data_IF_180239663689
#
_entry.id   IF_180239663689
#
_cell.length_a   1.000
_cell.length_b   1.000
_cell.length_c   1.000
_cell.angle_alpha   90.00
_cell.angle_beta   90.00
_cell.angle_gamma   90.00
#
_symmetry.space_group_name_H-M   'P 1'
#
loop_
_entity.id
_entity.type
_entity.pdbx_description
1 polymer ?
#
# COMPACT_ATOMS: atom_id res chain seq x y z
N UNK A 1 18.01 -15.39 34.11
CA UNK A 1 16.62 -14.97 33.76
C UNK A 1 16.03 -14.52 32.21
N UNK A 2 15.08 -15.74 32.29
CA UNK A 2 15.09 -16.76 30.78
C UNK A 2 13.71 -15.91 30.05
N UNK A 3 13.70 -15.83 28.77
CA UNK A 3 12.61 -15.13 27.90
C UNK A 3 11.74 -16.45 28.33
N UNK A 4 11.16 -15.87 28.29
CA UNK A 4 9.46 -16.34 27.66
C UNK A 4 9.07 -16.08 26.63
N UNK A 5 9.01 -16.19 24.99
CA UNK A 5 8.66 -16.35 24.44
C UNK A 5 7.12 -17.07 24.09
N UNK A 6 6.36 -16.47 24.71
CA UNK A 6 4.89 -16.43 24.21
C UNK A 6 4.62 -16.90 22.88
N UNK A 7 5.54 -17.56 22.26
CA UNK A 7 5.13 -17.66 20.72
C UNK A 7 3.98 -18.64 20.95
N UNK A 8 2.91 -18.08 20.13
CA UNK A 8 1.56 -18.09 19.74
C UNK A 8 1.31 -19.32 18.99
N UNK A 9 1.78 -20.17 19.39
CA UNK A 9 1.36 -21.44 18.26
C UNK A 9 0.06 -21.79 18.29
N UNK A 10 -0.42 -21.20 17.15
CA UNK A 10 -1.67 -21.75 16.71
C UNK A 10 -1.24 -22.62 16.15
N UNK A 11 -2.20 -23.81 16.47
CA UNK A 11 -1.97 -25.15 15.61
C UNK A 11 -2.70 -25.10 14.58
N UNK A 12 -2.16 -24.98 13.42
CA UNK A 12 -2.65 -24.90 11.89
C UNK A 12 -3.31 -25.68 11.03
N UNK A 13 -4.62 -25.89 11.73
CA UNK A 13 -5.07 -27.24 11.43
C UNK A 13 -4.63 -27.16 10.05
N UNK A 14 -3.82 -28.23 9.13
CA UNK A 14 -3.47 -28.83 8.07
C UNK A 14 -5.13 -28.52 7.61
N UNK A 15 -5.63 -27.91 6.22
CA UNK A 15 -6.76 -27.86 5.69
C UNK A 15 -6.87 -28.71 4.36
N UNK A 16 -7.19 -30.02 4.20
CA UNK A 16 -7.27 -30.96 3.53
C UNK A 16 -7.53 -30.06 2.18
N UNK A 17 -6.99 -30.01 1.37
CA UNK A 17 -7.14 -29.60 -0.41
C UNK A 17 -8.38 -29.91 -0.69
N UNK A 18 -9.75 -30.89 -0.31
CA UNK A 18 -10.62 -31.46 -0.63
C UNK A 18 -12.15 -29.90 -0.19
N UNK A 19 -11.44 -29.13 1.12
CA UNK A 19 -12.62 -28.71 1.65
C UNK A 19 -12.83 -26.86 0.87
N UNK A 20 -11.73 -27.00 0.21
CA UNK A 20 -11.73 -25.15 -0.40
C UNK A 20 -12.13 -25.65 -1.97
N UNK A 21 -13.76 -24.33 -1.73
CA UNK A 21 -13.81 -23.89 -3.37
C UNK A 21 -13.26 -23.95 -4.31
N UNK A 22 -13.57 -24.97 -5.49
CA UNK A 22 -12.98 -25.07 -6.53
C UNK A 22 -12.54 -23.76 -7.39
N UNK A 23 -13.65 -22.31 -7.39
CA UNK A 23 -13.42 -21.30 -7.58
C UNK A 23 -11.99 -20.50 -7.32
N UNK A 24 -12.26 -20.71 -5.49
CA UNK A 24 -10.74 -19.93 -4.64
C UNK A 24 -9.81 -20.56 -5.02
N UNK A 25 -9.22 -22.04 -5.78
CA UNK A 25 -8.14 -22.34 -6.20
C UNK A 25 -8.08 -21.65 -7.46
N UNK A 26 -8.64 -21.69 -8.32
CA UNK A 26 -8.35 -21.04 -9.74
C UNK A 26 -8.39 -19.44 -9.70
N UNK A 27 -9.20 -18.79 -8.50
CA UNK A 27 -8.84 -17.45 -8.05
C UNK A 27 -7.42 -17.31 -8.29
N UNK A 28 -6.93 -17.92 -7.03
CA UNK A 28 -5.46 -18.42 -6.58
C UNK A 28 -4.24 -18.19 -7.08
N UNK A 29 -4.85 -19.61 -8.21
CA UNK A 29 -3.81 -19.86 -9.31
C UNK A 29 -3.73 -18.82 -10.27
N UNK A 30 -5.04 -17.55 -10.76
CA UNK A 30 -5.19 -16.65 -11.48
C UNK A 30 -4.07 -15.51 -11.20
N UNK A 31 -4.28 -15.57 -9.81
CA UNK A 31 -3.57 -14.23 -8.77
C UNK A 31 -2.03 -14.33 -9.08
N UNK A 32 -1.60 -15.44 -9.10
CA UNK A 32 -0.34 -16.52 -9.12
C UNK A 32 0.21 -16.34 -10.48
N UNK A 33 -0.88 -16.18 -11.18
CA UNK A 33 -0.29 -16.08 -12.96
C UNK A 33 0.26 -14.74 -13.14
N UNK A 34 -1.02 -14.08 -12.74
CA UNK A 34 -0.97 -12.37 -12.85
C UNK A 34 0.61 -11.86 -12.18
N UNK A 35 0.53 -12.01 -10.97
CA UNK A 35 1.48 -11.99 -9.60
C UNK A 35 3.34 -11.41 -10.81
N UNK A 36 3.95 -12.39 -11.67
CA UNK A 36 5.18 -12.24 -12.40
C UNK A 36 5.00 -11.66 -13.63
N UNK A 37 5.80 -10.61 -13.64
CA UNK A 37 6.16 -9.12 -14.64
C UNK A 37 6.33 -10.08 -16.20
N UNK A 38 6.53 -10.88 -16.09
CA UNK A 38 7.46 -11.50 -17.44
C UNK A 38 6.04 -12.27 -18.27
N UNK A 39 5.10 -12.91 -16.86
CA UNK A 39 4.03 -13.34 -17.83
C UNK A 39 2.25 -12.21 -18.43
N UNK A 40 2.76 -10.69 -17.39
CA UNK A 40 1.84 -10.05 -18.10
C UNK A 40 2.13 -9.71 -19.20
N UNK A 41 3.51 -9.22 -19.35
CA UNK A 41 3.98 -9.11 -20.98
C UNK A 41 3.60 -9.78 -21.81
N UNK A 42 3.80 -11.39 -21.56
CA UNK A 42 3.43 -12.60 -22.66
C UNK A 42 2.16 -12.15 -23.24
N UNK A 43 1.28 -12.03 -22.34
CA UNK A 43 -0.19 -12.10 -22.21
C UNK A 43 -0.80 -10.54 -22.74
N UNK A 44 -0.16 -9.60 -22.73
CA UNK A 44 -0.21 -8.08 -22.97
C UNK A 44 0.20 -8.57 -24.66
N UNK A 45 1.23 -8.93 -25.05
CA UNK A 45 2.26 -8.84 -26.21
C UNK A 45 0.94 -9.81 -27.38
N UNK A 46 0.22 -11.09 -26.71
CA UNK A 46 -0.73 -11.80 -27.40
C UNK A 46 -2.29 -10.95 -27.16
N UNK A 47 -2.59 -10.30 -27.13
CA UNK A 47 -3.53 -9.23 -26.89
C UNK A 47 -3.63 -8.11 -27.20
N UNK A 48 -2.18 -7.33 -27.98
CA UNK A 48 -2.10 -6.53 -28.76
C UNK A 48 -2.40 -6.62 -30.18
N UNK A 49 -1.15 -7.52 -30.85
CA UNK A 49 -1.33 -8.59 -31.06
C UNK A 49 -2.63 -9.28 -32.30
N UNK A 50 -3.88 -9.06 -31.45
CA UNK A 50 -5.67 -9.39 -31.70
C UNK A 50 -5.34 -10.21 -31.42
N UNK A 51 -5.13 -11.18 -30.04
CA UNK A 51 -4.89 -12.25 -29.66
C UNK A 51 -4.06 -13.52 -30.85
N UNK A 52 -3.31 -13.49 -31.30
CA UNK A 52 -2.53 -13.92 -32.27
C UNK A 52 -1.18 -13.08 -31.91
N UNK A 53 0.07 -14.26 -31.48
CA UNK A 53 1.25 -14.31 -31.46
C UNK A 53 1.92 -15.64 -31.63
N UNK A 54 2.63 -15.63 -32.53
CA UNK A 54 3.71 -16.45 -32.85
C UNK A 54 4.70 -17.02 -31.56
N UNK A 55 5.58 -17.87 -31.90
CA UNK A 55 6.63 -18.17 -30.85
C UNK A 55 7.59 -17.15 -30.99
N UNK A 56 7.64 -16.84 -32.33
CA UNK A 56 9.10 -16.13 -33.32
C UNK A 56 8.93 -14.89 -32.41
N UNK A 57 7.54 -14.33 -32.78
CA UNK A 57 7.33 -13.25 -32.46
C UNK A 57 7.62 -12.82 -30.42
N UNK A 58 7.28 -13.25 -30.10
CA UNK A 58 7.17 -13.73 -28.53
C UNK A 58 8.80 -13.81 -28.25
N UNK A 59 9.46 -14.40 -28.69
CA UNK A 59 11.08 -14.82 -28.95
C UNK A 59 11.71 -13.25 -28.89
N UNK A 60 10.81 -12.00 -29.38
CA UNK A 60 11.94 -10.85 -29.11
C UNK A 60 11.46 -10.13 -28.23
N UNK A 61 10.76 -10.73 -27.14
CA UNK A 61 10.53 -10.01 -26.02
C UNK A 61 11.83 -9.36 -25.18
N UNK A 62 12.08 -8.67 -24.25
CA UNK A 62 13.53 -8.58 -23.81
C UNK A 62 13.54 -9.42 -22.73
N UNK A 63 13.23 -10.87 -22.71
CA UNK A 63 13.55 -11.71 -21.87
C UNK A 63 13.96 -12.62 -22.09
N UNK A 64 14.77 -13.96 -21.13
CA UNK A 64 15.43 -15.21 -22.38
C UNK A 64 14.69 -15.78 -23.24
N UNK A 65 15.02 -16.67 -23.67
CA UNK A 65 14.11 -17.41 -24.82
C UNK A 65 13.30 -18.79 -23.84
N UNK A 66 14.10 -19.34 -22.84
CA UNK A 66 13.93 -20.36 -22.37
C UNK A 66 12.73 -19.99 -20.94
N UNK A 67 12.94 -19.10 -20.76
CA UNK A 67 12.16 -18.36 -19.71
C UNK A 67 10.61 -17.84 -20.13
N UNK A 68 10.91 -17.59 -21.26
CA UNK A 68 9.21 -17.22 -21.51
C UNK A 68 8.49 -18.60 -22.47
N UNK A 69 9.91 -19.76 -22.86
CA UNK A 69 8.95 -20.64 -22.74
C UNK A 69 8.75 -21.62 -21.59
N UNK A 70 8.73 -21.54 -20.50
CA UNK A 70 8.64 -22.14 -18.74
C UNK A 70 7.43 -21.25 -18.78
N UNK A 71 7.29 -20.27 -18.88
CA UNK A 71 5.98 -19.35 -18.68
C UNK A 71 4.98 -19.60 -19.80
N UNK A 72 5.14 -19.80 -20.69
CA UNK A 72 3.92 -19.90 -21.55
C UNK A 72 3.44 -21.39 -21.43
N UNK A 73 4.38 -22.35 -20.92
CA UNK A 73 4.25 -23.60 -20.38
C UNK A 73 2.94 -23.53 -19.40
N UNK A 74 3.57 -22.61 -18.17
CA UNK A 74 2.19 -22.42 -16.94
C UNK A 74 1.68 -21.80 -17.58
N UNK A 75 1.47 -21.00 -18.04
CA UNK A 75 0.08 -20.01 -18.45
C UNK A 75 -0.71 -21.46 -19.29
N UNK A 76 -0.59 -22.13 -20.53
CA UNK A 76 -0.85 -23.23 -21.01
C UNK A 76 -1.96 -24.13 -19.71
N UNK A 77 -0.96 -24.31 -18.75
CA UNK A 77 -1.22 -25.56 -17.95
C UNK A 77 -2.51 -24.81 -17.25
N UNK A 78 -2.20 -23.72 -16.98
CA UNK A 78 -3.52 -22.90 -15.89
C UNK A 78 -4.79 -22.46 -17.26
N UNK A 79 -4.53 -23.05 -18.58
CA UNK A 79 -5.39 -22.61 -19.21
C UNK A 79 -6.52 -21.62 -19.53
N UNK A 80 -4.88 -20.14 -19.15
CA UNK A 80 -5.19 -18.67 -19.51
C UNK A 80 -4.88 -18.58 -21.08
N UNK A 81 -4.12 -19.55 -21.67
CA UNK A 81 -3.44 -19.26 -23.12
C UNK A 81 -3.99 -20.15 -24.06
N UNK A 82 -4.01 -20.92 -25.39
CA UNK A 82 -4.19 -21.94 -25.98
C UNK A 82 -2.77 -21.91 -26.64
N UNK A 83 -2.74 -23.08 -27.36
CA UNK A 83 -1.47 -23.26 -28.57
C UNK A 83 -2.21 -23.98 -30.03
N UNK A 84 -1.95 -23.28 -30.77
CA UNK A 84 -2.69 -24.50 -31.92
C UNK A 84 -1.17 -23.99 -32.78
N UNK A 85 -1.50 -25.31 -33.66
CA UNK A 85 -0.28 -25.64 -34.70
C UNK A 85 -0.91 -25.03 -35.97
N UNK A 86 0.19 -24.14 -36.50
CA UNK A 86 -0.79 -23.65 -37.67
C UNK A 86 0.76 -23.43 -38.98
N UNK A 87 1.01 -23.62 -39.93
CA UNK A 87 1.69 -23.45 -40.91
C UNK A 87 3.03 -23.90 -40.42
N UNK A 88 3.20 -24.88 -39.71
CA UNK A 88 5.27 -25.22 -39.22
C UNK A 88 5.05 -24.49 -37.99
N UNK A 89 4.41 -23.68 -37.59
CA UNK A 89 4.51 -22.69 -36.29
C UNK A 89 3.55 -23.01 -35.44
N UNK A 90 3.65 -22.19 -34.28
CA UNK A 90 3.19 -22.25 -33.03
C UNK A 90 2.47 -21.11 -32.40
N UNK A 91 1.42 -20.89 -32.99
CA UNK A 91 0.12 -19.23 -32.55
C UNK A 91 0.21 -19.86 -31.11
N UNK A 92 0.21 -18.59 -30.22
CA UNK A 92 -0.33 -18.54 -28.93
C UNK A 92 -1.31 -17.57 -29.12
N UNK A 93 -2.82 -17.67 -28.50
CA UNK A 93 -3.89 -16.86 -28.30
C UNK A 93 -4.64 -17.13 -26.29
N UNK A 94 -5.19 -16.01 -26.12
CA UNK A 94 -5.28 -15.99 -24.77
C UNK A 94 -6.76 -16.77 -24.82
N UNK A 95 -7.37 -16.98 -23.86
CA UNK A 95 -9.03 -17.57 -23.57
C UNK A 95 -9.19 -16.13 -23.32
N UNK A 96 -9.93 -15.41 -23.91
CA UNK A 96 -10.79 -14.18 -23.50
C UNK A 96 -11.95 -13.78 -22.94
N UNK A 97 -12.26 -15.62 -22.85
CA UNK A 97 -13.37 -15.98 -22.16
C UNK A 97 -13.22 -15.76 -20.56
N UNK A 98 -12.77 -16.88 -20.34
CA UNK A 98 -12.22 -17.41 -18.94
C UNK A 98 -10.86 -16.44 -18.34
N UNK A 99 -10.31 -15.55 -19.38
CA UNK A 99 -10.06 -14.54 -18.37
C UNK A 99 -10.95 -13.58 -18.13
N UNK A 100 -11.89 -12.95 -18.95
CA UNK A 100 -12.80 -12.16 -18.51
C UNK A 100 -13.33 -12.81 -16.85
N UNK A 101 -14.21 -13.94 -17.22
CA UNK A 101 -14.69 -14.61 -15.88
C UNK A 101 -14.01 -14.49 -14.73
N UNK A 102 -12.54 -15.06 -14.98
CA UNK A 102 -11.33 -14.84 -13.61
C UNK A 102 -11.24 -13.71 -12.73
N UNK A 103 -11.17 -12.28 -14.51
CA UNK A 103 -11.02 -11.28 -13.80
C UNK A 103 -12.05 -10.65 -12.86
N UNK A 104 -13.30 -10.75 -13.78
CA UNK A 104 -14.30 -10.25 -13.00
C UNK A 104 -14.92 -10.72 -11.63
N UNK A 105 -14.58 -12.15 -11.17
CA UNK A 105 -14.89 -12.99 -10.21
C UNK A 105 -13.41 -12.50 -9.33
N UNK A 106 -12.63 -12.41 -9.49
CA UNK A 106 -11.42 -11.37 -9.04
C UNK A 106 -11.24 -10.29 -8.34
N UNK A 107 -11.85 -9.49 -8.94
CA UNK A 107 -12.28 -7.85 -8.68
C UNK A 107 -13.78 -8.12 -7.88
N UNK A 108 -14.33 -8.81 -7.72
CA UNK A 108 -15.52 -9.14 -6.88
C UNK A 108 -15.05 -9.21 -5.27
N UNK A 109 -13.84 -9.95 -5.18
CA UNK A 109 -13.15 -9.90 -4.15
C UNK A 109 -12.76 -8.33 -3.41
N UNK A 110 -12.81 -8.09 -4.02
CA UNK A 110 -12.73 -5.85 -3.19
C UNK A 110 -13.65 -5.24 -3.79
N UNK A 111 -14.79 -5.36 -4.20
CA UNK A 111 -16.16 -4.54 -3.91
C UNK A 111 -16.97 -4.62 -2.53
N UNK A 112 -16.44 -5.47 -1.46
CA UNK A 112 -16.68 -4.90 -0.06
C UNK A 112 -15.58 -3.60 0.41
N UNK A 113 -14.86 -4.08 -0.02
CA UNK A 113 -13.40 -2.76 0.40
C UNK A 113 -13.62 -1.36 -0.41
N UNK A 114 -13.55 -1.48 -1.41
CA UNK A 114 -14.41 -0.30 -2.49
C UNK A 114 -15.43 0.47 -2.30
N UNK A 115 -16.69 -0.60 -1.39
CA UNK A 115 -17.65 0.39 -1.00
C UNK A 115 -17.77 1.20 0.26
N UNK A 116 -16.56 0.42 1.16
CA UNK A 116 -16.67 1.42 2.39
C UNK A 116 -15.59 2.18 2.45
N UNK A 117 -14.36 2.40 0.98
CA UNK A 117 -13.90 3.59 0.91
C UNK A 117 -14.71 4.33 0.27
N UNK A 118 -15.24 3.93 -0.25
CA UNK A 118 -16.99 5.37 -1.05
C UNK A 118 -17.31 6.02 -0.19
N UNK A 119 -17.72 5.12 1.48
CA UNK A 119 -18.52 5.86 2.21
C UNK A 119 -17.72 6.44 3.15
N UNK A 120 -16.69 5.98 3.17
CA UNK A 120 -15.60 7.13 4.30
C UNK A 120 -14.90 8.33 3.60
N UNK A 121 -14.98 8.18 1.85
CA UNK A 121 -15.15 9.22 0.93
C UNK A 121 -15.95 10.23 1.32
N UNK A 122 -17.78 9.78 1.64
CA UNK A 122 -18.35 10.43 1.13
C UNK A 122 -18.96 11.27 2.93
N UNK A 123 -18.21 10.50 3.67
CA UNK A 123 -18.36 11.28 5.24
C UNK A 123 -17.40 12.61 5.41
N UNK A 124 -16.05 12.14 4.14
CA UNK A 124 -15.60 13.55 4.43
C UNK A 124 -15.68 14.80 4.09
N UNK A 125 -16.65 14.55 2.85
CA UNK A 125 -17.17 15.27 1.93
C UNK A 125 -18.24 16.08 2.32
N UNK A 126 -18.82 15.61 3.45
CA UNK A 126 -20.19 16.41 3.67
C UNK A 126 -19.70 17.73 4.46
N UNK A 127 -20.09 19.06 4.16
CA UNK A 127 -20.05 20.17 4.70
C UNK A 127 -19.77 20.22 5.69
N UNK A 128 -18.66 20.50 6.85
CA UNK A 128 -18.80 20.82 8.13
C UNK A 128 -19.47 22.20 8.56
N UNK A 129 -20.42 21.22 9.23
CA UNK A 129 -21.07 21.77 9.80
C UNK A 129 -20.98 22.89 10.80
N UNK A 130 -21.37 24.60 10.73
CA UNK A 130 -20.09 25.62 10.78
C UNK A 130 -20.09 25.18 12.61
N UNK A 131 -18.97 24.58 13.36
CA UNK A 131 -19.25 24.61 14.85
C UNK A 131 -19.38 26.00 15.65
N UNK A 132 -20.54 26.08 15.81
CA UNK A 132 -20.68 27.48 16.57
C UNK A 132 -19.52 27.04 17.48
N UNK A 133 -18.78 28.48 17.15
CA UNK A 133 -17.61 29.04 18.40
C UNK A 133 -18.14 29.20 19.61
N UNK A 134 -17.79 28.00 20.24
CA UNK A 134 -18.07 28.12 21.92
C UNK A 134 -16.94 28.23 22.39
N UNK A 135 -16.94 29.80 23.14
CA UNK A 135 -15.89 30.42 23.71
C UNK A 135 -14.78 29.78 24.36
N UNK A 136 -13.38 30.45 24.77
CA UNK A 136 -12.95 30.66 25.26
C UNK A 136 -12.72 29.39 26.93
N UNK A 137 -11.67 28.81 26.89
CA UNK A 137 -11.20 28.61 28.24
C UNK A 137 -9.83 28.43 28.00
N UNK A 138 -8.98 29.09 28.61
CA UNK A 138 -7.93 29.50 29.50
C UNK A 138 -7.04 28.41 30.07
N UNK A 139 -5.50 28.96 29.97
CA UNK A 139 -4.54 28.17 30.16
C UNK A 139 -4.20 26.75 30.95
N UNK A 140 -4.46 25.72 30.69
CA UNK A 140 -3.89 24.68 31.43
C UNK A 140 -2.64 24.27 31.11
N UNK A 141 -1.66 24.14 32.19
CA UNK A 141 -0.09 23.97 31.68
C UNK A 141 -0.39 22.17 31.71
N UNK A 142 -0.26 21.85 29.83
CA UNK A 142 0.26 20.63 29.57
C UNK A 142 1.00 19.85 30.28
N UNK A 143 0.74 19.05 30.99
CA UNK A 143 1.67 17.53 31.39
C UNK A 143 3.08 17.48 31.22
N UNK A 144 4.00 17.50 31.51
CA UNK A 144 5.37 17.73 31.15
C UNK A 144 5.85 16.26 30.59
N UNK A 145 5.10 15.03 30.38
CA UNK A 145 4.85 14.12 29.93
C UNK A 145 4.79 13.55 28.53
N UNK A 146 4.21 13.94 27.65
CA UNK A 146 3.63 13.69 26.65
C UNK A 146 4.37 12.95 25.95
N UNK A 147 4.58 11.89 25.72
CA UNK A 147 4.92 11.07 25.03
C UNK A 147 4.42 11.25 23.52
N UNK A 148 5.36 11.97 22.33
CA UNK A 148 4.62 11.56 20.84
C UNK A 148 5.57 12.41 20.19
N UNK A 149 5.41 12.54 18.60
CA UNK A 149 6.29 13.02 17.93
C UNK A 149 6.30 15.11 18.12
N UNK A 150 5.14 15.40 18.75
CA UNK A 150 4.36 16.42 18.55
C UNK A 150 5.32 17.48 19.48
N UNK A 151 5.05 16.76 20.76
CA UNK A 151 6.09 17.22 21.94
C UNK A 151 7.51 17.25 22.18
N UNK A 152 7.84 16.50 21.26
CA UNK A 152 9.42 16.24 20.74
C UNK A 152 9.67 17.33 19.66
N UNK A 153 9.20 17.51 18.54
CA UNK A 153 9.10 18.59 17.72
C UNK A 153 9.35 20.13 18.49
N UNK A 154 8.20 20.34 19.42
CA UNK A 154 8.08 21.95 19.92
C UNK A 154 9.40 21.47 20.54
N UNK A 155 9.84 20.47 21.76
CA UNK A 155 11.55 20.87 22.06
C UNK A 155 12.30 21.26 21.52
N UNK A 156 12.53 20.37 20.37
CA UNK A 156 13.56 20.59 19.40
C UNK A 156 13.78 21.78 18.94
N UNK A 157 12.65 22.32 18.58
CA UNK A 157 11.93 23.82 18.27
C UNK A 157 12.39 25.21 18.53
N UNK A 158 12.08 24.67 19.77
CA UNK A 158 12.66 25.74 21.19
C UNK A 158 14.04 25.29 21.65
N UNK A 159 14.96 24.81 21.74
CA UNK A 159 16.51 24.45 21.36
C UNK A 159 16.91 25.43 20.43
N UNK A 160 16.51 24.97 18.85
CA UNK A 160 16.90 25.65 17.89
C UNK A 160 16.66 27.53 17.90
N UNK A 161 15.64 27.95 19.59
CA UNK A 161 15.59 29.06 19.64
C UNK A 161 14.61 29.91 18.06
N UNK A 162 13.90 28.81 17.71
CA UNK A 162 12.83 28.74 16.49
C UNK A 162 11.41 29.26 16.73
N UNK A 163 11.05 30.47 16.75
CA UNK A 163 8.75 30.28 16.99
C UNK A 163 8.44 29.82 15.76
N UNK A 164 7.21 29.06 16.34
CA UNK A 164 6.71 28.66 15.04
C UNK A 164 5.79 29.06 13.67
N UNK A 165 6.02 30.33 13.79
CA UNK A 165 6.15 31.24 12.52
C UNK A 165 7.45 30.93 11.75
N UNK A 166 8.68 31.14 12.12
CA UNK A 166 9.60 31.09 11.48
C UNK A 166 10.00 29.37 10.58
N UNK A 167 9.65 28.23 11.96
CA UNK A 167 9.66 27.29 11.81
C UNK A 167 9.00 26.93 10.67
N UNK A 168 7.73 27.06 10.40
CA UNK A 168 6.33 26.85 9.18
C UNK A 168 6.85 27.85 7.97
N UNK A 169 7.48 28.54 8.28
CA UNK A 169 7.98 29.38 6.82
C UNK A 169 9.31 28.47 5.99
N UNK A 170 10.24 28.31 6.87
CA UNK A 170 11.50 26.96 6.48
C UNK A 170 10.46 25.65 6.07
N UNK A 171 9.49 25.12 6.62
CA UNK A 171 8.87 23.90 5.94
C UNK A 171 7.92 23.99 4.66
N UNK A 172 7.41 25.21 4.22
CA UNK A 172 6.10 25.70 3.48
C UNK A 172 4.74 25.12 4.37
N UNK A 173 4.87 25.37 5.82
CA UNK A 173 3.53 25.45 5.91
C UNK A 173 2.98 26.53 6.78
N UNK A 174 1.60 26.84 7.50
CA UNK A 174 1.44 27.85 8.49
C UNK A 174 1.73 27.48 9.50
N UNK A 175 1.63 28.60 10.22
CA UNK A 175 1.79 28.63 11.77
C UNK A 175 0.64 27.84 12.35
N UNK A 176 -0.32 27.33 11.82
CA UNK A 176 -1.45 26.77 12.66
C UNK A 176 -1.39 25.56 12.40
N UNK A 177 -1.35 25.23 11.29
CA UNK A 177 -0.70 23.85 10.84
C UNK A 177 0.15 23.23 11.75
N UNK A 178 1.35 23.68 11.74
CA UNK A 178 2.48 23.16 12.77
C UNK A 178 1.94 22.99 13.95
N UNK A 179 1.11 24.22 14.34
CA UNK A 179 0.46 24.09 15.57
C UNK A 179 -0.17 22.56 15.83
N UNK A 180 -0.40 22.59 15.03
CA UNK A 180 -1.65 21.05 15.24
C UNK A 180 -0.80 19.94 14.84
N UNK A 181 0.43 20.03 14.45
CA UNK A 181 1.32 19.04 13.87
C UNK A 181 1.88 18.60 15.63
N UNK A 182 2.55 20.27 16.42
CA UNK A 182 2.89 19.86 17.61
C UNK A 182 1.90 19.07 18.44
N UNK A 183 1.08 19.02 18.70
CA UNK A 183 -0.07 18.44 19.74
C UNK A 183 -0.64 17.99 18.89
N UNK A 184 -0.01 16.79 18.05
CA UNK A 184 -0.50 15.57 17.48
C UNK A 184 -1.83 15.20 16.95
N UNK A 185 -2.62 16.77 16.48
CA UNK A 185 -3.69 16.54 15.41
C UNK A 185 -4.05 16.06 14.14
N UNK A 186 -2.79 16.41 13.63
CA UNK A 186 -2.19 16.12 12.40
C UNK A 186 -0.87 15.26 12.20
N UNK A 187 -0.67 14.63 11.44
CA UNK A 187 0.38 13.91 11.13
C UNK A 187 1.48 14.78 9.98
N UNK A 188 2.26 15.25 10.44
CA UNK A 188 3.88 15.55 9.59
C UNK A 188 3.64 14.51 7.99
N UNK A 189 4.19 15.79 7.23
CA UNK A 189 4.03 14.64 5.69
C UNK A 189 5.79 14.23 5.85
N UNK A 190 5.72 12.93 5.81
CA UNK A 190 6.92 12.28 5.59
C UNK A 190 7.76 13.02 4.72
N UNK A 191 7.83 13.55 3.79
CA UNK A 191 8.44 14.54 2.27
C UNK A 191 9.36 15.43 3.27
N UNK A 192 8.80 15.93 4.50
CA UNK A 192 9.03 17.51 4.69
C UNK A 192 9.99 16.64 5.66
N UNK A 193 10.38 16.21 6.57
CA UNK A 193 11.45 15.01 7.54
C UNK A 193 12.36 16.24 7.15
N UNK A 194 13.14 15.99 6.12
CA UNK A 194 14.26 16.27 5.52
C UNK A 194 14.73 17.55 6.12
N UNK A 195 13.83 18.66 5.34
CA UNK A 195 13.66 20.14 5.63
C UNK A 195 13.36 20.36 6.85
N UNK A 196 12.84 19.79 7.56
CA UNK A 196 12.56 19.91 9.12
C UNK A 196 14.25 19.49 10.11
N UNK A 197 15.00 18.50 9.70
CA UNK A 197 15.86 18.10 10.18
C UNK A 197 17.10 19.24 10.09
N UNK A 198 17.19 19.85 8.41
CA UNK A 198 17.96 20.88 8.04
C UNK A 198 17.59 22.13 9.30
N UNK A 199 16.37 22.83 9.29
CA UNK A 199 15.88 23.62 10.13
C UNK A 199 15.95 23.45 11.42
N UNK A 200 16.30 22.28 12.17
CA UNK A 200 15.89 22.39 13.60
C UNK A 200 17.85 22.04 13.72
N UNK A 201 18.69 21.72 13.06
CA UNK A 201 19.75 21.15 13.09
C UNK A 201 19.97 19.75 13.67
N UNK A 202 18.87 18.92 13.35
CA UNK A 202 19.09 17.45 14.15
C UNK A 202 19.33 16.67 13.44
N UNK A 203 19.91 15.33 13.91
CA UNK A 203 20.33 14.02 13.00
C UNK A 203 18.51 13.51 11.72
N UNK A 204 18.87 13.92 11.20
CA UNK A 204 17.37 13.25 10.04
C UNK A 204 17.06 11.72 10.54
N UNK A 205 17.91 11.43 11.37
CA UNK A 205 18.54 9.75 11.79
C UNK A 205 17.72 9.69 12.86
N UNK A 206 17.85 10.28 13.61
CA UNK A 206 16.94 11.05 15.08
C UNK A 206 15.38 11.04 15.00
N UNK A 207 15.51 12.26 14.00
CA UNK A 207 13.88 12.42 13.82
C UNK A 207 13.45 11.50 12.44
N UNK A 208 13.33 10.52 12.19
CA UNK A 208 12.90 9.54 11.54
C UNK A 208 12.54 8.55 12.45
N UNK A 209 13.09 8.32 13.57
CA UNK A 209 13.33 6.65 14.71
C UNK A 209 11.60 7.80 15.49
N UNK A 210 11.99 8.63 15.86
CA UNK A 210 11.19 9.37 16.55
C UNK A 210 9.83 9.81 15.89
N UNK A 211 9.42 9.91 14.58
CA UNK A 211 8.49 9.89 13.77
C UNK A 211 7.64 8.49 13.33
N UNK A 212 8.43 7.50 13.39
CA UNK A 212 8.41 6.11 13.57
C UNK A 212 7.50 5.78 14.45
N UNK A 213 7.86 5.47 15.47
CA UNK A 213 7.64 5.20 16.97
C UNK A 213 6.62 6.40 16.95
N UNK A 214 5.73 7.30 16.50
CA UNK A 214 4.94 8.25 17.27
C UNK A 214 3.66 7.68 16.10
N UNK A 215 4.00 7.29 14.98
CA UNK A 215 2.90 6.54 13.88
C UNK A 215 2.45 5.28 14.67
N UNK A 216 3.52 4.46 15.11
CA UNK A 216 3.13 3.09 16.17
C UNK A 216 2.24 3.13 16.65
N UNK A 217 2.06 4.32 17.76
CA UNK A 217 1.80 4.51 18.89
C UNK A 217 0.30 5.09 18.39
N UNK A 218 -0.07 5.83 17.29
CA UNK A 218 -1.21 6.18 16.79
C UNK A 218 -2.09 4.66 16.51
N UNK A 219 -1.17 3.92 15.73
CA UNK A 219 -2.17 3.27 14.89
C UNK A 219 -2.44 2.34 16.15
N UNK A 220 -1.69 1.65 17.33
CA UNK A 220 -1.96 1.00 18.39
C UNK A 220 -3.33 1.47 19.60
N UNK A 221 -3.41 3.06 19.39
CA UNK A 221 -4.57 3.73 20.43
C UNK A 221 -6.01 3.20 19.32
N UNK A 222 -5.54 3.41 17.58
CA UNK A 222 -6.91 3.42 16.83
C UNK A 222 -7.58 2.30 16.64
N UNK A 223 -6.75 0.76 17.54
CA UNK A 223 -7.32 -0.88 16.83
C UNK A 223 -8.28 -0.94 18.01
N UNK A 224 -8.50 -0.21 18.94
CA UNK A 224 -9.73 -0.39 20.04
C UNK A 224 -10.71 -0.04 19.64
#
# INVERSE_FOLDING_TARGET
>A
MQCLEACFFLKMKVIKNNDVDPMIVRLSNFSRALALPVRIYIIRQILDNQNHATRKELHQLPFKTELINTHLQELKQLGLITTLHENNTYVHSVDVNKFIMLSNSYLAIFEPIARLNAEAMELLRRPKLKKKKTVKKADEPTDPEAVGFGPYLRKQRQSARLNQTQLGKQLGISRKQLGKIENGLIVLDPGKLKTLALALGAPLTELIEQYRSSIIEMISKTAI
#
